data_IF_451054932028
#
_entry.id   IF_451054932028
#
_cell.length_a   1.000
_cell.length_b   1.000
_cell.length_c   1.000
_cell.angle_alpha   90.00
_cell.angle_beta   90.00
_cell.angle_gamma   90.00
#
_symmetry.space_group_name_H-M   'P 1'
#
loop_
_entity.id
_entity.type
_entity.pdbx_description
1 polymer ?
#
# COMPACT_ATOMS: atom_id res chain seq x y z
N UNK A 1 55.35 -9.85 2.96
CA UNK A 1 53.81 -9.94 2.89
C UNK A 1 53.60 -10.10 4.16
N UNK A 2 52.61 -8.84 4.62
CA UNK A 2 52.39 -8.93 6.00
C UNK A 2 50.87 -9.76 6.23
N UNK A 3 50.63 -11.19 6.83
CA UNK A 3 49.37 -11.61 6.83
C UNK A 3 48.46 -11.27 8.06
N UNK A 4 48.77 -9.95 8.49
CA UNK A 4 48.06 -9.43 9.33
C UNK A 4 47.01 -8.57 8.86
N UNK A 5 46.42 -8.05 7.86
CA UNK A 5 45.34 -7.38 7.48
C UNK A 5 44.12 -8.01 7.01
N UNK A 6 44.20 -9.99 6.93
CA UNK A 6 43.09 -10.27 6.14
C UNK A 6 42.04 -10.67 6.96
N UNK A 7 42.18 -10.70 8.53
CA UNK A 7 41.33 -10.92 9.42
C UNK A 7 40.45 -10.30 10.26
N UNK A 8 40.71 -8.26 9.91
CA UNK A 8 39.87 -7.56 10.48
C UNK A 8 38.60 -7.49 9.51
N UNK A 9 38.59 -8.08 8.06
CA UNK A 9 37.75 -7.50 7.31
C UNK A 9 36.13 -8.67 7.27
N UNK A 10 36.70 -9.98 7.86
CA UNK A 10 35.69 -10.75 8.29
C UNK A 10 34.92 -10.94 9.18
N UNK A 11 35.43 -10.02 10.36
CA UNK A 11 34.09 -10.10 11.68
C UNK A 11 33.86 -8.76 11.34
N UNK A 12 33.19 -8.22 10.69
CA UNK A 12 32.43 -7.01 10.20
C UNK A 12 31.26 -7.44 9.50
N UNK A 13 31.23 -8.79 8.82
CA UNK A 13 30.16 -8.75 8.26
C UNK A 13 29.40 -10.19 8.80
N UNK A 14 29.46 -10.32 10.03
CA UNK A 14 29.35 -10.99 11.17
C UNK A 14 28.03 -11.30 12.22
N UNK A 15 28.01 -9.29 12.28
CA UNK A 15 26.97 -9.07 13.00
C UNK A 15 25.50 -8.26 12.65
N UNK A 16 25.78 -8.54 11.39
CA UNK A 16 23.83 -8.45 11.35
C UNK A 16 23.18 -10.18 11.39
N UNK A 17 23.01 -9.86 12.53
CA UNK A 17 21.83 -11.64 13.05
C UNK A 17 20.34 -10.46 12.61
N UNK A 18 19.65 -10.73 11.80
CA UNK A 18 18.32 -10.17 10.98
C UNK A 18 17.29 -10.48 12.06
N UNK A 19 17.00 -9.46 13.35
CA UNK A 19 16.14 -9.14 14.27
C UNK A 19 14.76 -9.45 13.21
N UNK A 20 14.07 -9.95 13.80
CA UNK A 20 12.75 -9.87 12.80
C UNK A 20 12.48 -8.50 12.71
N UNK A 21 12.36 -8.36 11.04
CA UNK A 21 11.78 -7.07 10.99
C UNK A 21 10.16 -7.14 11.03
N UNK A 22 9.59 -6.87 11.93
CA UNK A 22 8.19 -6.43 11.84
C UNK A 22 7.86 -5.16 10.82
N UNK A 23 6.76 -5.74 9.83
CA UNK A 23 6.28 -4.31 8.82
C UNK A 23 6.20 -2.91 10.08
N UNK A 24 7.31 -2.57 9.08
CA UNK A 24 7.42 -0.82 9.37
C UNK A 24 6.25 -0.34 9.05
N UNK A 25 5.56 0.71 9.05
CA UNK A 25 4.65 1.56 8.13
C UNK A 25 5.96 1.86 6.83
N UNK A 26 4.63 2.02 5.97
CA UNK A 26 5.24 2.33 4.25
C UNK A 26 5.15 3.87 4.11
N UNK A 27 4.56 4.88 4.66
CA UNK A 27 4.20 6.04 4.74
C UNK A 27 3.65 6.22 3.27
N UNK A 28 2.67 5.30 3.16
CA UNK A 28 1.62 5.67 1.82
C UNK A 28 1.25 7.51 1.75
N UNK A 29 1.45 8.01 0.62
CA UNK A 29 1.46 9.32 0.05
C UNK A 29 0.14 8.66 -1.32
N UNK A 30 -1.23 8.70 -1.42
CA UNK A 30 -2.07 8.39 -2.20
C UNK A 30 -2.09 9.51 -2.71
N UNK A 31 -2.65 9.30 -3.91
CA UNK A 31 -2.91 10.63 -5.19
C UNK A 31 -4.42 10.38 -4.45
N UNK A 32 -4.89 11.97 -4.76
CA UNK A 32 -6.38 12.44 -4.30
C UNK A 32 -7.21 12.17 -5.50
N UNK A 33 -6.83 11.49 -6.49
CA UNK A 33 -7.90 10.98 -7.60
C UNK A 33 -7.08 9.81 -8.31
N UNK A 34 -7.22 8.74 -9.19
CA UNK A 34 -8.10 8.23 -8.98
C UNK A 34 -8.63 7.35 -6.99
N UNK A 35 -9.47 7.74 -6.23
CA UNK A 35 -9.48 7.30 -5.43
C UNK A 35 -11.00 6.11 -5.09
N UNK A 36 -10.84 4.74 -3.91
CA UNK A 36 -11.86 4.30 -3.98
C UNK A 36 -12.07 3.97 -2.24
N UNK A 37 -13.15 5.07 -1.90
CA UNK A 37 -13.38 4.63 -0.54
C UNK A 37 -14.32 3.28 -0.53
N UNK A 38 -14.09 2.75 0.93
CA UNK A 38 -14.06 1.48 0.92
C UNK A 38 -14.59 1.42 3.02
N UNK A 39 -15.91 0.68 3.31
CA UNK A 39 -16.47 0.75 4.60
C UNK A 39 -16.80 -0.14 4.77
N UNK A 40 -17.23 -0.51 6.29
CA UNK A 40 -17.82 -1.47 7.24
C UNK A 40 -16.99 -2.87 6.79
N UNK A 41 -15.60 -2.60 6.83
CA UNK A 41 -14.67 -3.60 6.80
C UNK A 41 -14.24 -4.62 7.61
N UNK A 42 -14.38 -6.03 7.38
CA UNK A 42 -13.74 -7.05 8.75
C UNK A 42 -12.28 -7.37 8.36
N UNK A 43 -11.31 -7.11 9.31
CA UNK A 43 -10.18 -8.01 9.42
C UNK A 43 -9.71 -8.78 10.10
N UNK A 44 -9.58 -9.69 9.35
CA UNK A 44 -9.31 -11.20 10.54
C UNK A 44 -8.03 -11.69 9.53
N UNK A 45 -7.16 -12.11 10.93
CA UNK A 45 -5.59 -12.84 10.78
C UNK A 45 -6.03 -14.27 11.26
N UNK A 46 -5.50 -15.42 10.65
CA UNK A 46 -5.24 -16.67 11.32
C UNK A 46 -3.75 -16.87 11.45
N UNK A 47 -3.33 -17.26 12.41
CA UNK A 47 -1.70 -17.41 12.70
C UNK A 47 -1.36 -18.64 12.53
N UNK A 48 -2.24 -19.48 12.52
CA UNK A 48 -2.11 -21.07 11.84
C UNK A 48 -1.89 -20.98 10.51
N UNK A 49 -3.02 -20.57 9.45
CA UNK A 49 -2.87 -20.68 8.43
C UNK A 49 -1.46 -19.18 7.72
N UNK A 50 -1.47 -18.21 8.38
CA UNK A 50 -0.51 -17.03 8.21
C UNK A 50 -1.30 -16.35 7.19
N UNK A 51 -2.61 -16.59 7.45
CA UNK A 51 -3.55 -15.44 6.17
C UNK A 51 -4.46 -14.27 6.79
N UNK A 52 -4.12 -13.25 6.49
CA UNK A 52 -4.45 -12.00 6.60
C UNK A 52 -6.02 -11.68 6.00
N UNK A 53 -7.01 -11.95 5.94
CA UNK A 53 -8.36 -11.82 5.31
C UNK A 53 -8.76 -10.05 5.67
N UNK A 54 -9.42 -8.95 4.75
CA UNK A 54 -9.91 -8.25 4.85
C UNK A 54 -11.31 -8.25 3.57
N UNK A 55 -12.06 -8.00 4.24
CA UNK A 55 -13.86 -8.21 3.00
C UNK A 55 -14.49 -6.90 4.01
N UNK A 56 -15.43 -6.55 3.02
CA UNK A 56 -16.16 -5.19 3.54
C UNK A 56 -17.03 -4.66 2.01
N UNK A 57 -17.31 -3.67 2.13
CA UNK A 57 -17.83 -2.89 1.21
C UNK A 57 -17.23 -1.41 0.90
N UNK A 58 -17.41 -1.60 -0.89
CA UNK A 58 -16.66 -0.49 -1.23
C UNK A 58 -17.97 0.33 -1.80
N UNK A 59 -17.80 1.72 -1.67
CA UNK A 59 -18.70 2.67 -1.30
C UNK A 59 -18.55 3.53 -2.51
N UNK A 60 -17.67 4.36 -2.40
CA UNK A 60 -17.60 5.58 -3.55
C UNK A 60 -16.43 5.33 -4.62
N UNK A 61 -16.04 5.75 -5.97
CA UNK A 61 -15.74 5.77 -6.90
C UNK A 61 -14.79 7.47 -6.66
N UNK A 62 -13.87 7.68 -5.92
CA UNK A 62 -13.73 9.60 -6.71
C UNK A 62 -12.51 9.56 -7.91
N UNK A 63 -13.17 10.45 -8.97
CA UNK A 63 -12.22 10.14 -10.00
C UNK A 63 -11.70 11.76 -10.73
N UNK A 64 -12.40 12.55 -9.77
CA UNK A 64 -12.74 14.12 -9.94
C UNK A 64 -11.92 14.95 -8.86
N UNK A 65 -12.10 14.52 -7.47
CA UNK A 65 -11.84 15.35 -6.81
C UNK A 65 -13.37 15.94 -6.23
N UNK A 66 -13.87 15.48 -6.62
CA UNK A 66 -15.68 16.48 -6.09
C UNK A 66 -15.82 15.65 -5.02
N UNK A 67 -15.83 15.65 -3.98
CA UNK A 67 -17.38 15.32 -3.01
C UNK A 67 -18.34 15.21 -3.32
N UNK A 68 -19.62 14.33 -2.94
CA UNK A 68 -19.41 13.01 -3.12
C UNK A 68 -18.45 12.41 -4.07
N UNK A 69 -18.09 10.87 -4.20
CA UNK A 69 -17.31 10.70 -4.95
C UNK A 69 -18.50 9.64 -5.51
N UNK A 70 -18.74 9.18 -6.88
CA UNK A 70 -19.93 8.34 -7.36
C UNK A 70 -19.78 6.90 -6.68
N UNK A 71 -21.20 6.29 -6.36
CA UNK A 71 -21.55 5.43 -5.41
C UNK A 71 -21.16 4.25 -6.18
N UNK A 72 -20.82 2.99 -5.83
CA UNK A 72 -20.07 1.66 -6.30
C UNK A 72 -21.45 0.96 -5.56
N UNK A 73 -22.35 0.17 -6.51
CA UNK A 73 -23.00 -1.06 -6.24
C UNK A 73 -22.95 -2.18 -6.56
N UNK A 74 -23.05 -3.50 -5.71
CA UNK A 74 -23.25 -4.82 -5.86
C UNK A 74 -23.84 -5.00 -7.82
N UNK A 75 -25.02 -4.51 -7.87
CA UNK A 75 -26.25 -4.60 -9.02
C UNK A 75 -26.07 -2.77 -9.72
N UNK A 76 -26.64 -3.34 -11.48
CA UNK A 76 -26.99 -1.89 -11.57
C UNK A 76 -28.31 -1.75 -11.46
N UNK A 77 -28.02 0.17 -10.41
CA UNK A 77 -29.35 0.22 -10.16
C UNK A 77 -29.70 -0.32 -8.70
N UNK A 78 -28.95 -1.36 -7.68
CA UNK A 78 -28.83 -1.64 -6.57
C UNK A 78 -28.29 -0.27 -5.52
N UNK A 79 -29.09 -0.89 -4.62
CA UNK A 79 -28.72 0.21 -3.31
C UNK A 79 -27.76 -0.90 -2.42
N UNK A 80 -27.56 -1.92 -2.42
CA UNK A 80 -26.38 -2.57 -2.00
C UNK A 80 -25.42 -1.56 -2.20
N UNK A 81 -24.00 -1.40 -1.71
CA UNK A 81 -22.75 -1.07 -1.91
C UNK A 81 -22.03 -2.05 -2.72
N UNK A 82 -20.64 -1.61 -3.47
CA UNK A 82 -19.77 -2.85 -3.92
C UNK A 82 -19.40 -3.62 -2.93
N UNK A 83 -18.73 -4.44 -3.50
CA UNK A 83 -17.22 -5.61 -2.55
C UNK A 83 -16.14 -5.04 -2.53
N UNK A 84 -15.41 -5.11 -1.15
CA UNK A 84 -14.33 -5.05 -1.05
C UNK A 84 -13.59 -6.46 -0.80
N UNK A 85 -12.48 -7.44 -1.24
CA UNK A 85 -12.25 -8.36 -0.99
C UNK A 85 -10.42 -8.23 -1.04
N UNK A 86 -9.81 -8.70 0.19
CA UNK A 86 -8.03 -9.00 0.10
C UNK A 86 -7.59 -9.74 0.91
N UNK A 87 -6.81 -10.19 0.32
CA UNK A 87 -5.96 -11.53 1.54
C UNK A 87 -4.56 -11.23 1.33
N UNK A 88 -3.89 -11.41 2.30
CA UNK A 88 -2.50 -11.37 2.15
C UNK A 88 -1.94 -12.80 2.76
N UNK A 89 -0.99 -13.15 3.28
CA UNK A 89 -0.02 -14.14 3.71
C UNK A 89 1.11 -12.81 4.20
N UNK A 90 0.79 -13.65 5.84
CA UNK A 90 1.58 -13.01 6.60
C UNK A 90 2.61 -13.90 7.91
N UNK A 91 3.96 -13.90 8.03
CA UNK A 91 4.04 -14.89 8.87
C UNK A 91 4.31 -14.45 10.17
N UNK A 92 4.47 -15.36 11.24
CA UNK A 92 3.86 -14.90 12.76
C UNK A 92 5.83 -13.85 13.61
N UNK A 93 6.62 -13.47 12.18
CA UNK A 93 7.01 -12.17 12.57
C UNK A 93 6.70 -11.05 12.32
N UNK A 94 5.34 -11.13 11.44
CA UNK A 94 4.74 -9.64 10.75
C UNK A 94 5.23 -9.47 9.26
N UNK A 95 6.34 -10.70 8.27
CA UNK A 95 6.52 -10.72 7.39
C UNK A 95 5.34 -10.65 5.89
N UNK A 96 5.25 -10.08 5.41
CA UNK A 96 4.43 -9.75 4.27
C UNK A 96 4.96 -11.09 3.04
N UNK A 97 4.71 -11.94 3.03
CA UNK A 97 5.00 -12.94 1.65
C UNK A 97 4.34 -12.71 0.04
N UNK A 98 2.75 -12.61 0.30
CA UNK A 98 2.09 -12.42 -0.79
C UNK A 98 1.03 -12.15 -0.71
N UNK A 99 0.21 -11.11 -1.57
CA UNK A 99 -1.40 -11.17 -1.43
C UNK A 99 -1.74 -10.66 -2.32
N UNK A 100 -2.84 -10.99 -2.79
CA UNK A 100 -4.27 -9.89 -3.68
C UNK A 100 -5.24 -9.20 -3.37
N UNK A 101 -5.84 -8.27 -3.95
CA UNK A 101 -6.88 -7.33 -3.31
C UNK A 101 -8.30 -7.56 -4.91
N UNK A 102 -9.20 -6.87 -4.73
CA UNK A 102 -10.17 -6.87 -5.51
C UNK A 102 -11.15 -6.26 -5.19
N UNK A 103 -11.58 -5.26 -5.98
CA UNK A 103 -13.01 -4.02 -5.49
C UNK A 103 -14.06 -5.07 -7.41
N UNK A 104 -15.17 -5.27 -6.63
CA UNK A 104 -15.67 -5.76 -7.02
C UNK A 104 -17.23 -4.38 -7.33
N UNK A 105 -17.76 -4.19 -8.12
CA UNK A 105 -19.23 -3.67 -8.15
C UNK A 105 -19.62 -3.03 -9.48
N UNK A 106 -20.97 -1.54 -9.30
CA UNK A 106 -21.34 -1.51 -10.39
C UNK A 106 -21.09 0.58 -10.41
N UNK A 107 -20.73 1.13 -11.61
CA UNK A 107 -20.69 2.48 -11.56
C UNK A 107 -21.57 3.05 -12.35
N UNK A 108 -22.53 4.36 -11.69
CA UNK A 108 -23.19 5.13 -12.93
C UNK A 108 -24.12 4.43 -13.64
N UNK A 109 -24.63 3.24 -13.06
CA UNK A 109 -25.54 2.21 -13.93
C UNK A 109 -24.72 1.24 -15.10
N UNK A 110 -23.38 1.12 -14.89
CA UNK A 110 -22.54 0.53 -15.59
C UNK A 110 -23.05 -0.94 -15.18
N UNK A 111 -22.81 -2.40 -16.18
CA UNK A 111 -22.91 -3.75 -15.41
C UNK A 111 -21.66 -4.07 -14.38
N UNK A 112 -22.15 -4.92 -13.19
CA UNK A 112 -21.34 -5.03 -12.58
C UNK A 112 -19.89 -5.88 -12.81
N UNK A 113 -18.76 -5.54 -11.85
CA UNK A 113 -17.71 -6.04 -13.07
C UNK A 113 -16.18 -5.79 -11.56
N UNK A 114 -15.65 -6.18 -11.47
CA UNK A 114 -14.10 -5.97 -11.04
C UNK A 114 -13.56 -4.73 -11.67
N UNK A 115 -13.63 -3.57 -10.88
CA UNK A 115 -13.82 -2.64 -11.00
C UNK A 115 -12.41 -2.47 -10.76
N UNK A 116 -11.67 -2.75 -9.65
CA UNK A 116 -9.79 -3.20 -9.57
C UNK A 116 -9.63 -4.22 -9.09
N UNK A 117 -8.10 -4.94 -9.45
CA UNK A 117 -7.94 -5.71 -8.82
C UNK A 117 -6.45 -5.58 -9.01
N UNK A 118 -5.58 -6.27 -8.49
CA UNK A 118 -3.98 -6.39 -8.14
C UNK A 118 -3.33 -7.17 -6.97
N UNK A 119 -1.61 -7.41 -7.24
CA UNK A 119 -1.35 -8.14 -6.38
C UNK A 119 -0.42 -7.45 -5.31
N UNK A 120 -0.44 -7.61 -4.34
CA UNK A 120 -0.25 -7.16 -3.17
C UNK A 120 1.61 -7.33 -3.19
N UNK A 121 2.34 -6.17 -3.39
CA UNK A 121 3.65 -6.25 -3.34
C UNK A 121 4.75 -5.83 -1.66
N UNK A 122 3.85 -5.26 -1.40
CA UNK A 122 4.57 -5.13 0.09
C UNK A 122 3.08 -4.98 1.13
N UNK A 123 3.47 -4.74 2.54
CA UNK A 123 2.58 -4.37 3.74
C UNK A 123 3.22 -3.70 4.59
N UNK A 124 3.28 -2.71 5.32
CA UNK A 124 3.50 -1.89 6.23
C UNK A 124 2.67 -2.08 7.52
N UNK A 125 2.71 -1.71 8.75
CA UNK A 125 1.52 -1.74 9.91
C UNK A 125 2.09 -0.91 11.05
N UNK A 126 0.97 0.08 11.88
CA UNK A 126 0.96 1.27 12.27
C UNK A 126 0.37 0.32 13.78
N UNK A 127 0.36 1.59 14.47
CA UNK A 127 -0.91 0.72 15.50
C UNK A 127 -2.17 0.24 15.64
N UNK A 128 -2.75 1.30 14.46
CA UNK A 128 -4.30 1.00 14.06
C UNK A 128 -4.26 1.17 12.77
N UNK A 129 -3.33 0.78 11.87
CA UNK A 129 -3.68 1.00 10.19
C UNK A 129 -2.36 0.09 9.74
N UNK A 130 -3.16 -0.73 8.28
CA UNK A 130 -2.76 -1.53 7.57
C UNK A 130 -2.71 -1.06 6.51
N UNK A 131 -1.00 -0.92 5.69
CA UNK A 131 -0.51 -0.29 4.58
C UNK A 131 -0.19 -1.40 3.56
N UNK A 132 -0.59 -1.71 2.21
CA UNK A 132 -0.34 -2.53 1.66
C UNK A 132 -0.38 -1.67 -0.09
N UNK A 133 1.09 -1.90 -0.50
CA UNK A 133 1.33 -1.76 -2.15
C UNK A 133 0.94 -2.48 -2.88
N UNK A 134 0.40 -2.13 -4.38
CA UNK A 134 -0.10 -3.55 -5.17
C UNK A 134 0.35 -3.15 -6.74
N UNK A 135 0.31 -3.90 -7.59
CA UNK A 135 0.58 -3.58 -8.78
C UNK A 135 -0.92 -3.91 -9.72
N UNK A 136 -1.35 -3.25 -10.29
CA UNK A 136 -2.66 -3.25 -10.53
C UNK A 136 -2.81 -4.49 -11.71
N UNK A 137 -3.65 -5.41 -11.22
CA UNK A 137 -3.44 -6.45 -12.69
C UNK A 137 -4.96 -6.46 -13.42
N UNK A 138 -5.93 -6.09 -13.19
CA UNK A 138 -7.10 -5.54 -14.30
C UNK A 138 -8.33 -5.00 -13.66
N UNK A 139 -8.80 -4.74 -14.80
CA UNK A 139 -10.55 -3.84 -14.29
C UNK A 139 -10.44 -3.10 -14.71
N UNK A 140 -12.35 -2.66 -14.77
CA UNK A 140 -12.72 -1.48 -15.28
C UNK A 140 -12.29 -0.51 -15.73
N UNK A 141 -11.80 -0.24 -14.26
CA UNK A 141 -11.24 1.27 -14.01
C UNK A 141 -9.35 1.07 -13.62
N UNK A 142 -8.68 0.19 -14.45
CA UNK A 142 -7.13 -0.09 -14.55
C UNK A 142 -6.77 0.60 -15.09
N UNK A 143 -7.31 1.76 -16.27
CA UNK A 143 -6.75 2.19 -16.83
C UNK A 143 -6.48 3.84 -16.20
N UNK A 144 -7.52 4.22 -15.30
CA UNK A 144 -7.48 5.35 -14.56
C UNK A 144 -6.50 5.09 -13.61
N UNK A 145 -6.16 4.08 -13.16
CA UNK A 145 -5.42 3.58 -11.98
C UNK A 145 -3.66 3.53 -12.25
N UNK A 146 -3.40 3.99 -13.98
CA UNK A 146 -2.50 3.88 -14.53
C UNK A 146 -1.95 2.72 -15.27
N UNK A 147 -3.17 1.87 -15.05
CA UNK A 147 -3.10 1.08 -16.15
C UNK A 147 -2.12 -0.07 -15.65
N UNK A 148 -2.02 -1.81 -16.40
CA UNK A 148 -1.66 -2.69 -15.75
C UNK A 148 -0.31 -2.78 -15.60
N UNK A 149 0.27 -3.26 -14.02
CA UNK A 149 1.48 -2.89 -13.73
C UNK A 149 1.75 -1.88 -12.60
N UNK A 150 0.81 -0.42 -13.06
CA UNK A 150 0.75 0.78 -12.56
C UNK A 150 0.96 0.70 -11.01
N UNK A 151 1.20 1.35 -10.10
CA UNK A 151 1.33 1.18 -8.56
C UNK A 151 0.61 2.02 -7.53
N UNK A 152 0.13 0.96 -7.14
CA UNK A 152 -1.14 1.41 -6.28
C UNK A 152 -1.00 1.85 -4.56
N UNK A 153 -1.44 1.95 -3.96
CA UNK A 153 -1.54 1.93 -2.49
C UNK A 153 -3.35 1.57 -1.72
N UNK A 154 -3.16 1.00 -0.65
CA UNK A 154 -4.28 0.66 0.15
C UNK A 154 -3.49 1.06 1.44
N UNK A 155 -5.00 1.94 2.18
CA UNK A 155 -4.65 2.46 3.54
C UNK A 155 -5.70 1.92 4.21
N UNK A 156 -6.09 0.66 4.91
CA UNK A 156 -6.65 0.48 6.23
C UNK A 156 -6.52 0.93 7.53
N UNK A 157 -7.70 1.81 7.68
CA UNK A 157 -7.51 2.45 9.01
C UNK A 157 -8.51 2.28 9.95
N UNK A 158 -8.75 3.06 11.20
CA UNK A 158 -9.74 2.61 12.40
C UNK A 158 -9.87 1.31 12.57
N UNK A 159 -8.56 0.31 12.24
CA UNK A 159 -8.75 -0.37 13.23
C UNK A 159 -8.36 -0.64 14.96
N UNK A 160 -9.51 -1.55 15.98
CA UNK A 160 -8.85 -1.15 17.14
C UNK A 160 -7.58 -1.50 17.72
N UNK A 161 -6.74 -0.54 18.95
CA UNK A 161 -5.87 -0.57 19.10
C UNK A 161 -4.63 -1.74 19.54
N UNK A 162 -5.09 -2.76 19.12
CA UNK A 162 -4.28 -3.79 19.57
C UNK A 162 -3.91 -4.89 18.63
N UNK A 163 -4.60 -4.72 16.65
CA UNK A 163 -4.68 -5.94 16.00
C UNK A 163 -3.23 -5.93 15.75
N UNK A 164 -2.12 -5.42 15.64
CA UNK A 164 -1.42 -5.85 14.84
C UNK A 164 0.16 -5.86 16.01
N UNK A 165 -0.06 -5.88 17.16
CA UNK A 165 1.04 -6.16 17.83
C UNK A 165 1.38 -7.62 17.76
N UNK A 166 0.92 -8.25 17.46
CA UNK A 166 1.54 -10.15 17.81
C UNK A 166 1.02 -10.68 16.81
N UNK A 167 1.52 -10.84 15.15
CA UNK A 167 1.02 -12.10 14.17
C UNK A 167 1.35 -13.56 14.91
N UNK A 168 1.76 -13.88 16.05
CA UNK A 168 1.50 -14.87 16.97
C UNK A 168 0.03 -15.58 17.11
N UNK A 169 -0.69 -14.70 17.21
CA UNK A 169 -2.02 -14.84 17.75
C UNK A 169 -2.79 -14.52 16.44
N UNK A 170 -4.28 -15.32 16.59
CA UNK A 170 -5.19 -14.90 16.09
C UNK A 170 -5.87 -13.69 16.47
N UNK A 171 -6.43 -12.58 15.34
CA UNK A 171 -7.26 -11.19 15.76
C UNK A 171 -8.30 -11.30 14.73
N UNK A 172 -8.92 -10.19 14.89
CA UNK A 172 -10.12 -10.04 14.55
C UNK A 172 -10.57 -8.53 14.63
N UNK A 173 -10.97 -7.63 13.61
CA UNK A 173 -12.01 -6.10 14.20
C UNK A 173 -12.83 -6.17 14.52
N UNK A 174 -13.03 -5.81 16.09
CA UNK A 174 -14.52 -5.78 16.49
C UNK A 174 -15.63 -5.28 16.32
N UNK A 175 -14.99 -3.83 15.14
CA UNK A 175 -16.08 -2.90 15.16
C UNK A 175 -16.27 -2.85 13.73
N UNK A 176 -17.37 -2.44 12.59
CA UNK A 176 -17.62 -2.31 11.82
C UNK A 176 -16.86 -0.66 11.39
N UNK A 177 -16.79 -0.09 11.90
CA UNK A 177 -15.98 1.05 11.58
C UNK A 177 -14.72 1.25 10.66
N UNK A 178 -13.75 -0.02 10.96
CA UNK A 178 -13.01 -0.06 9.31
C UNK A 178 -13.51 0.53 8.38
N UNK A 179 -12.48 1.58 8.00
CA UNK A 179 -12.64 1.80 6.66
C UNK A 179 -11.47 1.70 5.85
N UNK A 180 -11.20 1.53 4.42
CA UNK A 180 -9.81 1.91 3.42
C UNK A 180 -9.91 2.77 2.39
N UNK A 181 -8.83 3.51 1.88
CA UNK A 181 -8.84 4.42 1.15
C UNK A 181 -7.93 3.37 -0.09
N UNK A 182 -8.28 3.29 -1.29
CA UNK A 182 -8.00 2.98 -2.23
C UNK A 182 -7.49 3.66 -3.60
N UNK A 183 -5.95 3.85 -3.58
CA UNK A 183 -5.58 5.24 -5.07
C UNK A 183 -4.49 4.63 -5.41
N UNK A 184 -4.00 5.45 -6.56
CA UNK A 184 -2.93 5.26 -7.48
C UNK A 184 -1.99 5.95 -6.62
N UNK A 185 -0.99 5.41 -6.27
CA UNK A 185 0.76 6.21 -6.16
C UNK A 185 0.41 7.70 -7.17
N UNK A 186 1.19 8.09 -6.62
CA UNK A 186 1.45 9.48 -6.95
C UNK A 186 2.92 9.49 -8.05
N UNK A 187 3.34 9.85 -9.06
CA UNK A 187 4.36 9.34 -10.11
C UNK A 187 5.30 10.20 -8.93
N UNK A 188 6.62 8.92 -8.81
CA UNK A 188 7.65 9.94 -7.69
C UNK A 188 8.27 10.90 -8.77
N UNK A 189 8.18 11.73 -7.65
CA UNK A 189 8.80 13.09 -8.21
C UNK A 189 9.95 13.37 -8.97
N UNK A 190 9.88 13.47 -10.49
CA UNK A 190 11.33 12.89 -10.66
C UNK A 190 12.70 13.86 -10.01
N UNK A 191 13.39 13.10 -9.43
CA UNK A 191 14.49 13.18 -8.82
C UNK A 191 15.39 14.91 -9.67
N UNK A 192 15.35 15.69 -10.51
CA UNK A 192 15.76 16.24 -11.59
C UNK A 192 15.17 17.79 -10.70
N UNK A 193 14.59 18.04 -9.34
CA UNK A 193 14.80 18.56 -8.33
C UNK A 193 16.30 18.89 -7.46
N UNK A 194 16.49 17.59 -7.48
CA UNK A 194 17.69 17.14 -6.53
C UNK A 194 18.87 17.70 -8.00
N UNK A 195 19.02 16.91 -8.78
CA UNK A 195 19.65 17.00 -9.55
C UNK A 195 20.32 19.01 -10.25
N UNK A 196 18.95 19.29 -10.20
CA UNK A 196 18.91 20.98 -10.46
C UNK A 196 19.74 21.45 -9.38
N UNK A 197 19.04 21.39 -8.20
CA UNK A 197 19.84 21.98 -6.84
C UNK A 197 21.50 21.31 -7.34
N UNK A 198 21.74 19.94 -7.34
CA UNK A 198 23.13 19.95 -7.44
C UNK A 198 24.15 20.90 -8.75
N UNK A 199 23.13 20.81 -9.70
CA UNK A 199 23.68 21.70 -11.00
C UNK A 199 23.67 23.09 -10.53
N UNK A 200 23.07 24.11 -9.88
CA UNK A 200 23.06 24.84 -9.00
C UNK A 200 24.51 25.29 -8.45
N UNK A 201 24.43 24.19 -7.55
CA UNK A 201 25.72 24.43 -6.80
C UNK A 201 27.10 23.99 -7.42
N UNK A 202 27.09 23.53 -8.94
CA UNK A 202 28.08 23.20 -9.20
C UNK A 202 28.46 25.17 -10.02
N UNK A 203 27.60 25.44 -10.44
CA UNK A 203 27.30 26.29 -11.14
C UNK A 203 28.38 27.69 -10.18
N UNK A 204 27.95 27.91 -9.13
CA UNK A 204 28.44 28.45 -8.27
C UNK A 204 29.42 28.02 -7.79
N UNK A 205 30.12 27.19 -7.54
CA UNK A 205 31.39 26.33 -6.96
C UNK A 205 32.34 26.91 -8.47
N UNK A 206 32.14 26.87 -9.45
CA UNK A 206 32.83 26.90 -10.93
C UNK A 206 33.48 28.38 -10.82
N UNK A 207 32.34 29.52 -10.83
CA UNK A 207 32.15 30.83 -10.78
C UNK A 207 33.38 31.15 -9.73
N UNK A 208 33.66 30.54 -8.54
CA UNK A 208 34.63 30.93 -7.74
C UNK A 208 36.02 31.22 -8.07
N UNK A 209 36.26 29.87 -8.89
CA UNK A 209 37.44 29.56 -9.42
C UNK A 209 38.23 30.53 -10.52
N UNK A 210 37.08 31.12 -11.36
CA UNK A 210 37.72 31.66 -12.44
C UNK A 210 38.28 33.59 -12.23
N UNK A 211 38.77 33.88 -10.68
CA UNK A 211 39.33 34.74 -10.07
C UNK A 211 40.36 34.61 -10.04
N UNK A 212 41.70 34.20 -10.43
CA UNK A 212 42.93 34.88 -9.85
C UNK A 212 44.00 35.06 -11.18
#
# INVERSE_FOLDING_TARGET
MNTKSLFASIVLMLGLSAAPVMATPLNLNLAETPDIVSSFLSVNYDSIAQVLTVDGFATQLDLDGIAPGDMITDVVGGTNPGLFNLTATVDNAGVFQSGSFSIFGSVLGAAPTTLISGILTAMGTDVSTLEFLFGVTGGSYEATFGGIGAIGGIIISQLDDNLTADWTADFASSSFSVQADTAAMPAPEPGILFLQGLGLLMLIGLRRRGTK
#
